data_IF_452350914634
#
_entry.id   IF_452350914634
#
_cell.length_a   1.000
_cell.length_b   1.000
_cell.length_c   1.000
_cell.angle_alpha   90.00
_cell.angle_beta   90.00
_cell.angle_gamma   90.00
#
_symmetry.space_group_name_H-M   'P 1'
#
loop_
_entity.id
_entity.type
_entity.pdbx_description
1 polymer ?
#
# COMPACT_ATOMS: atom_id res chain seq x y z
N UNK A 1 -37.43 12.94 -37.89
CA UNK A 1 -36.61 13.82 -37.22
C UNK A 1 -36.66 13.34 -35.75
N UNK A 2 -37.79 13.02 -35.06
CA UNK A 2 -38.09 12.87 -33.86
C UNK A 2 -37.45 11.22 -33.74
N UNK A 3 -37.71 10.63 -33.96
CA UNK A 3 -36.53 8.95 -33.35
C UNK A 3 -35.23 9.05 -34.19
N UNK A 4 -34.71 9.94 -35.05
CA UNK A 4 -33.21 9.96 -34.95
C UNK A 4 -32.51 11.10 -33.64
N UNK A 5 -33.55 12.01 -33.29
CA UNK A 5 -32.89 12.90 -32.64
C UNK A 5 -32.89 11.44 -30.98
N UNK A 6 -33.98 10.50 -30.39
CA UNK A 6 -33.83 10.00 -28.97
C UNK A 6 -32.82 8.42 -29.39
N UNK A 7 -32.31 8.27 -30.95
CA UNK A 7 -31.29 7.55 -30.90
C UNK A 7 -29.93 8.01 -30.86
N UNK A 8 -30.00 8.99 -31.25
CA UNK A 8 -28.67 9.53 -30.88
C UNK A 8 -28.14 10.13 -29.38
N UNK A 9 -29.46 10.86 -28.43
CA UNK A 9 -29.41 10.78 -26.99
C UNK A 9 -29.44 9.55 -26.76
N UNK A 10 -29.90 8.27 -26.68
CA UNK A 10 -29.50 7.33 -26.30
C UNK A 10 -28.09 6.27 -26.26
N UNK A 11 -27.37 6.72 -27.81
CA UNK A 11 -25.67 6.38 -27.53
C UNK A 11 -25.15 7.84 -27.14
N UNK A 12 -25.18 8.80 -26.84
CA UNK A 12 -24.21 9.82 -25.89
C UNK A 12 -24.78 9.00 -24.75
N UNK A 13 -25.57 8.74 -24.15
CA UNK A 13 -25.86 8.12 -23.08
C UNK A 13 -24.80 6.71 -22.52
N UNK A 14 -24.85 5.96 -23.88
CA UNK A 14 -24.09 4.51 -23.22
C UNK A 14 -22.52 4.68 -23.44
N UNK A 15 -22.00 6.17 -23.80
CA UNK A 15 -20.33 6.09 -24.24
C UNK A 15 -20.14 7.22 -22.50
N UNK A 16 -20.67 7.53 -21.85
CA UNK A 16 -20.39 8.05 -20.41
C UNK A 16 -20.26 7.30 -19.15
N UNK A 17 -20.96 6.19 -19.14
CA UNK A 17 -20.63 4.66 -18.45
C UNK A 17 -19.10 4.28 -18.52
N UNK A 18 -17.78 4.64 -19.38
CA UNK A 18 -17.46 3.92 -19.61
C UNK A 18 -15.82 4.93 -18.55
N UNK A 19 -16.30 6.12 -18.01
CA UNK A 19 -15.42 7.03 -17.37
C UNK A 19 -15.34 6.76 -16.11
N UNK A 20 -15.97 6.19 -15.16
CA UNK A 20 -15.92 5.89 -13.89
C UNK A 20 -15.17 4.45 -13.66
N UNK A 21 -14.00 4.57 -13.65
CA UNK A 21 -12.95 3.33 -13.74
C UNK A 21 -11.91 4.14 -12.77
N UNK A 22 -11.77 4.71 -11.65
CA UNK A 22 -10.74 5.21 -11.17
C UNK A 22 -10.77 5.16 -9.47
N UNK A 23 -10.85 3.91 -8.99
CA UNK A 23 -11.01 3.47 -7.35
C UNK A 23 -9.46 3.14 -7.25
N UNK A 24 -8.57 3.63 -6.64
CA UNK A 24 -7.41 2.97 -6.53
C UNK A 24 -7.40 1.72 -5.81
N UNK A 25 -8.20 0.91 -6.18
CA UNK A 25 -8.16 -0.67 -5.46
C UNK A 25 -6.76 -1.61 -5.65
N UNK A 26 -6.37 -1.83 -4.90
CA UNK A 26 -5.19 -2.62 -4.69
C UNK A 26 -5.28 -3.46 -6.19
N UNK A 27 -4.36 -3.45 -6.90
CA UNK A 27 -3.74 -3.98 -8.12
C UNK A 27 -4.04 -5.66 -7.91
N UNK A 28 -4.62 -5.96 -8.64
CA UNK A 28 -4.62 -7.64 -8.36
C UNK A 28 -3.41 -8.63 -9.22
N UNK A 29 -2.75 -7.45 -9.54
CA UNK A 29 -1.63 -8.55 -9.49
C UNK A 29 -0.81 -9.19 -8.68
N UNK A 30 -0.61 -10.86 -8.09
CA UNK A 30 -0.24 -11.05 -6.92
C UNK A 30 1.50 -10.90 -6.91
N UNK A 31 2.16 -10.62 -7.98
CA UNK A 31 3.46 -10.02 -7.84
C UNK A 31 3.56 -8.37 -7.40
N UNK A 32 2.49 -7.61 -7.22
CA UNK A 32 2.88 -6.21 -6.88
C UNK A 32 2.85 -5.94 -5.27
N UNK A 33 4.14 -5.56 -5.12
CA UNK A 33 3.31 -4.83 -3.12
C UNK A 33 3.56 -3.31 -3.51
N UNK A 34 2.71 -2.76 -2.34
CA UNK A 34 2.22 -1.52 -2.42
C UNK A 34 2.61 -1.18 -1.02
N UNK A 35 3.45 -0.12 -1.27
CA UNK A 35 4.49 0.65 -0.08
C UNK A 35 3.79 1.60 0.30
N UNK A 36 3.05 2.22 1.18
CA UNK A 36 2.90 3.21 1.51
C UNK A 36 4.09 4.09 2.51
N UNK A 37 4.38 5.60 2.61
CA UNK A 37 5.17 6.10 3.17
C UNK A 37 5.25 7.69 3.05
N UNK A 38 5.47 8.19 3.88
CA UNK A 38 5.75 10.02 3.84
C UNK A 38 7.39 10.33 3.85
N UNK A 39 8.37 9.79 3.15
CA UNK A 39 9.77 9.80 3.14
C UNK A 39 9.75 10.62 1.61
N UNK A 40 10.85 11.53 1.92
CA UNK A 40 11.48 12.56 0.70
C UNK A 40 11.49 11.80 -0.78
N UNK A 41 11.67 11.73 -2.03
CA UNK A 41 11.64 11.49 -3.21
C UNK A 41 12.90 11.00 -3.14
N UNK A 42 14.05 11.24 -2.73
CA UNK A 42 15.44 10.79 -2.90
C UNK A 42 15.56 9.42 -2.27
N UNK A 43 15.12 9.30 -1.09
CA UNK A 43 15.26 8.14 -0.26
C UNK A 43 14.56 7.05 -0.89
N UNK A 44 13.06 7.48 -1.20
CA UNK A 44 12.56 6.29 -1.89
C UNK A 44 13.30 6.33 -3.29
N UNK A 45 13.70 6.72 -4.33
CA UNK A 45 14.23 6.68 -5.55
C UNK A 45 15.15 5.31 -5.17
N UNK A 46 16.06 5.60 -4.56
CA UNK A 46 17.49 5.04 -4.26
C UNK A 46 16.82 3.73 -3.12
N UNK A 47 15.85 3.20 -2.72
CA UNK A 47 15.25 2.08 -2.01
C UNK A 47 14.53 1.27 -3.53
N UNK A 48 13.97 1.97 -4.33
CA UNK A 48 13.35 1.61 -5.66
C UNK A 48 14.14 1.18 -6.34
N UNK A 49 15.57 1.81 -6.44
CA UNK A 49 16.95 1.39 -7.25
C UNK A 49 17.64 0.26 -6.88
N UNK A 50 17.61 0.35 -5.61
CA UNK A 50 17.71 -0.97 -5.10
C UNK A 50 17.27 -2.27 -4.64
N UNK A 51 15.39 -1.79 -4.57
CA UNK A 51 14.99 -3.55 -4.79
C UNK A 51 14.38 -3.95 -5.82
N UNK A 52 14.50 -3.07 -7.04
CA UNK A 52 14.12 -3.75 -8.72
C UNK A 52 15.42 -4.75 -8.96
N UNK A 53 16.70 -4.56 -8.18
CA UNK A 53 18.02 -5.56 -8.42
C UNK A 53 17.51 -6.41 -7.77
N UNK A 54 16.98 -6.25 -6.01
CA UNK A 54 17.35 -7.60 -5.36
C UNK A 54 16.05 -8.46 -5.60
N UNK A 55 14.64 -7.56 -6.21
CA UNK A 55 13.29 -8.46 -6.05
C UNK A 55 13.11 -8.46 -7.55
N UNK A 56 13.92 -8.71 -8.85
CA UNK A 56 13.44 -8.64 -10.65
C UNK A 56 11.91 -9.14 -10.65
N UNK A 57 11.48 -9.90 -10.13
CA UNK A 57 10.17 -10.75 -10.22
C UNK A 57 9.34 -9.91 -9.54
N UNK A 58 9.24 -9.26 -8.50
CA UNK A 58 8.54 -8.34 -7.60
C UNK A 58 8.02 -7.13 -7.88
N UNK A 59 7.47 -6.29 -8.65
CA UNK A 59 7.00 -4.99 -8.45
C UNK A 59 6.49 -4.38 -6.85
N UNK A 60 7.50 -3.37 -6.85
CA UNK A 60 7.30 -2.69 -5.56
C UNK A 60 6.75 -1.23 -5.62
N UNK A 61 5.67 -1.10 -5.65
CA UNK A 61 5.17 0.34 -5.87
C UNK A 61 4.73 1.11 -4.84
N UNK A 62 5.73 2.33 -4.58
CA UNK A 62 5.88 3.07 -3.44
C UNK A 62 4.68 4.52 -3.75
N UNK A 63 4.06 4.61 -2.47
CA UNK A 63 2.66 5.76 -3.07
C UNK A 63 2.97 6.37 -1.43
N UNK A 64 3.28 7.54 -1.48
CA UNK A 64 3.49 8.77 -0.27
C UNK A 64 1.83 8.83 -0.39
N UNK A 65 1.99 9.16 1.18
CA UNK A 65 0.83 9.71 1.84
C UNK A 65 1.23 11.02 2.51
N UNK A 66 0.67 11.87 2.68
CA UNK A 66 0.94 13.50 3.58
C UNK A 66 0.32 12.94 4.89
N UNK A 67 -0.80 12.45 5.06
CA UNK A 67 -0.97 11.91 6.66
C UNK A 67 -1.51 10.62 6.37
N UNK A 68 -0.25 9.81 6.71
CA UNK A 68 0.18 8.09 7.11
C UNK A 68 -0.73 7.57 7.83
N UNK A 69 -0.56 8.40 9.06
CA UNK A 69 -1.17 7.79 10.22
C UNK A 69 -3.10 7.73 10.03
N UNK A 70 -3.86 8.92 9.28
CA UNK A 70 -4.73 9.41 9.31
C UNK A 70 -5.50 8.20 8.29
N UNK A 71 -4.66 7.62 7.13
CA UNK A 71 -4.47 7.17 6.64
C UNK A 71 -5.35 5.70 6.70
N UNK A 72 -4.14 4.99 7.38
CA UNK A 72 -4.07 3.77 8.21
C UNK A 72 -5.21 3.83 8.78
N UNK A 73 -5.43 4.71 9.47
CA UNK A 73 -6.58 4.52 10.61
C UNK A 73 -7.66 4.17 9.98
N UNK A 74 -8.19 4.58 8.55
CA UNK A 74 -9.71 4.85 7.71
C UNK A 74 -9.11 3.49 7.27
N UNK A 75 -8.34 2.69 6.68
CA UNK A 75 -8.25 1.57 5.98
C UNK A 75 -7.28 0.68 5.96
N UNK A 76 -6.66 0.74 7.33
CA UNK A 76 -5.94 -0.43 7.68
C UNK A 76 -6.31 -1.77 7.64
N UNK A 77 -7.51 -1.67 7.99
CA UNK A 77 -8.10 -2.99 8.44
C UNK A 77 -8.97 -3.45 7.03
N UNK A 78 -8.78 -3.03 6.04
CA UNK A 78 -9.12 -2.65 4.54
C UNK A 78 -8.80 -3.84 3.72
N UNK A 79 -8.81 -5.10 3.64
CA UNK A 79 -7.64 -5.99 2.19
C UNK A 79 -7.65 -4.96 1.33
N UNK A 80 -8.64 -4.66 0.63
CA UNK A 80 -8.80 -4.31 -0.64
C UNK A 80 -8.24 -2.45 -0.68
N UNK A 81 -8.31 -1.63 0.39
CA UNK A 81 -7.50 -0.50 0.03
C UNK A 81 -6.52 -0.11 1.25
N UNK A 82 -6.10 -0.92 1.98
CA UNK A 82 -4.73 -0.56 3.11
C UNK A 82 -3.32 -1.75 2.11
N UNK A 83 -1.83 -0.71 2.19
CA UNK A 83 -0.88 -0.88 1.43
C UNK A 83 -0.94 -2.18 2.08
N UNK A 84 0.14 -3.28 1.23
CA UNK A 84 0.91 -4.31 1.59
C UNK A 84 1.90 -4.03 3.15
N UNK A 85 2.45 -3.28 2.80
CA UNK A 85 3.31 -2.52 3.64
C UNK A 85 3.79 -1.29 3.54
N UNK A 86 3.98 -0.55 5.01
CA UNK A 86 4.48 0.70 4.90
C UNK A 86 5.52 0.75 5.95
N UNK A 87 5.85 2.14 5.96
CA UNK A 87 7.19 3.04 6.31
C UNK A 87 6.84 3.98 7.12
N UNK A 88 7.15 3.83 8.32
CA UNK A 88 7.29 4.99 9.58
C UNK A 88 7.69 4.97 10.79
N UNK A 89 7.86 5.28 11.33
CA UNK A 89 8.46 5.81 13.04
C UNK A 89 7.80 4.82 14.00
N UNK A 90 9.13 3.93 14.27
CA UNK A 90 8.61 3.07 15.77
C UNK A 90 8.01 3.59 16.37
N UNK A 91 7.78 4.58 17.02
CA UNK A 91 6.90 5.40 18.33
C UNK A 91 5.55 5.26 17.69
N UNK A 92 4.79 4.92 16.80
CA UNK A 92 3.46 4.41 16.42
C UNK A 92 3.17 3.56 16.29
N UNK A 93 4.01 2.63 16.50
CA UNK A 93 4.07 0.85 16.64
C UNK A 93 2.79 0.56 17.56
N UNK A 94 2.90 0.81 19.03
CA UNK A 94 1.83 0.17 19.62
C UNK A 94 0.33 0.95 19.07
N UNK A 95 -0.08 1.99 18.60
CA UNK A 95 -1.15 2.55 18.25
C UNK A 95 -1.63 1.70 16.84
N UNK A 96 -0.21 1.01 15.85
CA UNK A 96 -1.26 0.46 14.80
C UNK A 96 -1.49 -1.26 14.97
N UNK A 97 -0.44 -1.61 15.78
CA UNK A 97 -0.88 -2.70 16.58
C UNK A 97 -2.59 -2.97 17.51
N UNK A 98 -2.72 -1.99 18.54
CA UNK A 98 -4.25 -1.85 18.72
C UNK A 98 -4.95 -2.03 18.29
N UNK A 99 -4.84 -1.08 16.49
CA UNK A 99 -5.72 -1.21 15.66
C UNK A 99 -5.82 -2.42 14.95
N UNK A 100 -4.90 -3.33 15.49
CA UNK A 100 -5.30 -5.00 14.84
C UNK A 100 -4.73 -4.60 12.94
N UNK A 101 -3.93 -3.80 12.76
CA UNK A 101 -3.25 -3.22 11.57
C UNK A 101 -1.81 -3.85 11.17
N UNK A 102 -0.77 -4.47 11.91
CA UNK A 102 -0.30 -5.38 11.79
C UNK A 102 -0.01 -6.51 12.17
N UNK A 103 0.62 -7.11 11.51
CA UNK A 103 0.86 -8.79 11.63
C UNK A 103 2.12 -9.07 12.18
N UNK A 104 2.46 -10.10 12.78
CA UNK A 104 4.16 -9.65 13.70
C UNK A 104 4.85 -10.39 12.93
N UNK A 105 6.21 -9.89 12.71
CA UNK A 105 7.15 -10.29 11.78
C UNK A 105 7.59 -11.96 11.75
N UNK A 106 7.48 -12.09 13.29
CA UNK A 106 7.44 -14.28 13.75
C UNK A 106 7.08 -14.80 13.01
N UNK A 107 5.63 -14.35 12.85
CA UNK A 107 4.37 -15.49 11.81
C UNK A 107 5.07 -15.32 10.26
N UNK A 108 6.21 -14.38 10.19
CA UNK A 108 6.82 -14.56 8.46
C UNK A 108 8.15 -14.69 8.41
N UNK A 109 8.96 -14.73 9.07
CA UNK A 109 10.61 -15.01 9.11
C UNK A 109 10.54 -15.61 10.40
N UNK A 110 12.10 -16.20 10.76
CA UNK A 110 12.16 -16.98 11.81
C UNK A 110 13.34 -16.44 12.65
N UNK A 111 13.41 -16.89 13.73
CA UNK A 111 14.14 -16.55 14.84
C UNK A 111 15.28 -16.48 14.48
N UNK A 112 15.96 -17.12 13.57
CA UNK A 112 17.32 -17.24 13.24
C UNK A 112 17.94 -16.42 12.39
N UNK A 113 16.50 -15.37 11.37
CA UNK A 113 16.65 -14.50 10.30
C UNK A 113 16.92 -13.22 11.36
N UNK A 114 16.06 -12.98 12.05
CA UNK A 114 15.75 -12.42 13.54
C UNK A 114 17.08 -11.45 14.10
N UNK A 115 18.13 -13.17 14.36
CA UNK A 115 19.09 -12.49 14.86
C UNK A 115 20.56 -11.65 14.00
N UNK A 116 20.26 -11.88 12.92
CA UNK A 116 21.12 -10.59 12.40
C UNK A 116 20.66 -9.17 12.43
N UNK A 117 19.86 -8.98 13.49
CA UNK A 117 19.94 -7.45 13.49
C UNK A 117 20.12 -7.12 15.42
N UNK A 118 20.19 -5.94 15.41
CA UNK A 118 21.17 -5.26 16.20
C UNK A 118 19.95 -5.44 17.76
N UNK A 119 20.30 -6.22 19.17
CA UNK A 119 19.35 -6.14 20.25
C UNK A 119 18.24 -5.21 20.03
N UNK A 120 18.79 -3.79 19.72
CA UNK A 120 17.96 -2.67 20.34
C UNK A 120 17.39 -2.14 19.10
N UNK A 121 17.20 -2.57 17.71
CA UNK A 121 16.53 -2.44 16.68
C UNK A 121 15.51 -3.69 17.04
N UNK A 122 15.71 -4.44 17.57
CA UNK A 122 14.29 -5.01 17.75
C UNK A 122 13.54 -5.21 18.55
N UNK A 123 14.42 -4.66 19.86
CA UNK A 123 13.35 -3.57 21.37
C UNK A 123 12.37 -3.15 20.55
N UNK A 124 13.43 -2.01 20.00
CA UNK A 124 12.26 -0.56 19.42
C UNK A 124 11.17 -1.47 18.27
N UNK A 125 11.57 -2.30 17.95
CA UNK A 125 10.50 -2.99 16.89
C UNK A 125 9.15 -4.05 17.40
N UNK A 126 9.33 -3.87 18.89
CA UNK A 126 8.42 -5.23 20.14
C UNK A 126 7.69 -4.11 20.32
N UNK A 127 6.45 -4.53 20.54
CA UNK A 127 5.18 -4.15 21.11
C UNK A 127 4.56 -5.53 21.86
N UNK A 128 4.78 -5.78 23.28
CA UNK A 128 4.07 -6.39 24.13
C UNK A 128 4.13 -8.09 24.07
#
# INVERSE_FOLDING_TARGET
>A
MKRFLALTLALLIVMTMAACGGSGGKAADPNTLVVWHDKEAAVIEALQAYLDKALPDITVRFEKKTSLTDSLKLVGNDPSSAPDLFVFAHDKIGVFAEMGILTPVTELISQSELSGYLPMTLEAATYN
#
